data_IF_841711714472
#
_entry.id   IF_841711714472
#
_cell.length_a   1.000
_cell.length_b   1.000
_cell.length_c   1.000
_cell.angle_alpha   90.00
_cell.angle_beta   90.00
_cell.angle_gamma   90.00
#
_symmetry.space_group_name_H-M   'P 1'
#
loop_
_entity.id
_entity.type
_entity.pdbx_description
1 polymer ?
#
# COMPACT_ATOMS: atom_id res chain seq x y z
N UNK A 1 -0.77 -19.48 12.72
CA UNK A 1 -2.06 -18.28 12.99
C UNK A 1 -2.00 -17.83 10.91
N UNK A 2 -3.03 -17.60 10.49
CA UNK A 2 -3.41 -17.25 9.32
C UNK A 2 -2.83 -15.79 9.26
N UNK A 3 -2.03 -15.32 8.45
CA UNK A 3 -1.43 -13.79 8.09
C UNK A 3 -2.35 -13.17 7.88
N UNK A 4 -3.55 -13.74 6.83
CA UNK A 4 -4.56 -12.79 6.42
C UNK A 4 -5.85 -13.39 7.17
N UNK A 5 -5.82 -12.48 8.85
CA UNK A 5 -7.04 -12.75 9.28
C UNK A 5 -7.95 -11.74 9.26
N UNK A 6 -9.23 -11.74 10.11
CA UNK A 6 -9.64 -11.03 9.81
C UNK A 6 -9.80 -9.72 10.97
N UNK A 7 -8.85 -9.83 11.99
CA UNK A 7 -8.49 -9.28 13.09
C UNK A 7 -7.25 -8.46 12.59
N UNK A 8 -6.43 -9.20 12.13
CA UNK A 8 -5.50 -8.34 11.37
C UNK A 8 -6.03 -7.39 10.01
N UNK A 9 -6.96 -7.32 9.15
CA UNK A 9 -7.46 -6.36 8.80
C UNK A 9 -7.97 -5.12 9.01
N UNK A 10 -8.93 -5.71 9.90
CA UNK A 10 -9.56 -4.68 10.86
C UNK A 10 -8.65 -3.70 11.44
N UNK A 11 -7.56 -4.11 12.12
CA UNK A 11 -6.20 -3.76 12.83
C UNK A 11 -5.49 -2.88 11.82
N UNK A 12 -5.21 -3.03 10.49
CA UNK A 12 -5.17 -2.60 9.38
C UNK A 12 -5.63 -1.41 9.24
N UNK A 13 -7.29 -1.73 9.02
CA UNK A 13 -7.90 -0.85 8.76
C UNK A 13 -8.02 0.39 9.41
N UNK A 14 -8.44 0.26 10.80
CA UNK A 14 -8.20 0.97 12.27
C UNK A 14 -6.95 1.84 11.68
N UNK A 15 -5.73 1.31 11.23
CA UNK A 15 -4.64 2.24 11.49
C UNK A 15 -4.24 3.25 9.96
N UNK A 16 -4.95 2.87 9.43
CA UNK A 16 -5.35 3.87 8.24
C UNK A 16 -6.01 4.92 8.74
N UNK A 17 -6.59 4.84 10.04
CA UNK A 17 -7.77 6.02 10.15
C UNK A 17 -7.05 7.11 11.13
N UNK A 18 -6.46 6.33 12.27
CA UNK A 18 -5.48 6.85 13.22
C UNK A 18 -4.02 7.70 12.27
N UNK A 19 -3.62 6.78 11.32
CA UNK A 19 -2.68 7.28 10.02
C UNK A 19 -3.13 8.58 10.29
N UNK A 20 -3.82 8.37 9.05
CA UNK A 20 -4.51 9.61 8.31
C UNK A 20 -5.17 10.71 9.34
N UNK A 21 -5.55 10.71 10.53
CA UNK A 21 -6.00 11.62 11.08
C UNK A 21 -4.74 12.06 11.83
N UNK A 22 -3.44 11.56 12.29
CA UNK A 22 -2.23 11.91 12.90
C UNK A 22 -1.29 12.89 11.99
N UNK A 23 -1.02 12.12 10.39
CA UNK A 23 -0.70 13.16 9.70
C UNK A 23 -1.37 14.44 8.92
N UNK A 24 -2.66 14.15 9.08
CA UNK A 24 -3.26 15.37 8.95
C UNK A 24 -3.26 16.97 9.81
N UNK A 25 -2.40 16.43 11.06
CA UNK A 25 -2.61 17.41 11.96
C UNK A 25 -0.85 17.35 12.31
N UNK A 26 -0.35 16.75 11.04
CA UNK A 26 1.29 17.63 11.03
C UNK A 26 1.56 18.91 10.06
N UNK A 27 1.66 20.15 10.61
CA UNK A 27 2.10 21.14 10.32
C UNK A 27 3.07 21.05 8.81
N UNK A 28 4.38 20.38 9.16
CA UNK A 28 5.27 19.97 8.03
C UNK A 28 4.49 19.42 6.65
N UNK A 29 3.66 19.02 7.06
CA UNK A 29 2.99 18.47 5.56
C UNK A 29 2.14 19.66 4.50
N UNK A 30 1.80 20.43 5.51
CA UNK A 30 0.84 21.77 4.50
C UNK A 30 2.33 22.90 4.14
N UNK A 31 2.98 22.72 3.95
CA UNK A 31 4.17 23.55 3.17
C UNK A 31 4.03 24.20 2.12
N UNK A 32 4.37 25.13 0.86
CA UNK A 32 4.23 26.13 -0.08
C UNK A 32 4.66 25.02 -1.23
N UNK A 33 5.87 24.56 -0.40
CA UNK A 33 6.78 23.51 -1.44
C UNK A 33 5.77 22.06 -2.22
N UNK A 34 5.62 21.36 -0.82
CA UNK A 34 4.33 20.44 -0.93
C UNK A 34 2.99 20.61 -1.85
N UNK A 35 2.29 22.09 -1.71
CA UNK A 35 1.40 22.53 -2.19
C UNK A 35 1.65 22.63 -4.03
N UNK A 36 2.79 23.23 -3.94
CA UNK A 36 3.13 23.30 -5.73
C UNK A 36 3.30 22.24 -6.00
N UNK A 37 3.99 21.06 -5.32
CA UNK A 37 4.44 19.34 -6.39
C UNK A 37 2.79 19.13 -6.46
N UNK A 38 2.38 19.33 -5.55
CA UNK A 38 0.89 18.70 -5.47
C UNK A 38 0.12 19.10 -6.54
N UNK A 39 -0.18 20.27 -6.66
CA UNK A 39 -0.45 21.16 -8.14
C UNK A 39 0.01 20.60 -9.20
N UNK A 40 1.20 20.00 -9.44
CA UNK A 40 2.06 19.24 -10.69
C UNK A 40 1.53 18.30 -10.77
N UNK A 41 1.16 17.74 -9.59
CA UNK A 41 0.77 16.17 -9.78
C UNK A 41 -0.68 16.46 -9.86
N UNK A 42 -1.20 17.03 -9.76
CA UNK A 42 -2.36 17.35 -9.97
C UNK A 42 -3.14 17.44 -11.70
N UNK A 43 -2.02 18.70 -12.63
CA UNK A 43 -2.07 18.61 -13.38
C UNK A 43 -1.54 17.73 -14.28
N UNK A 44 -0.53 17.38 -14.19
CA UNK A 44 -0.15 16.28 -14.91
C UNK A 44 -1.08 14.82 -14.67
N UNK A 45 -1.63 14.62 -13.94
CA UNK A 45 -2.54 13.43 -13.73
C UNK A 45 -3.90 13.87 -14.64
N UNK A 46 -4.33 14.99 -14.77
CA UNK A 46 -5.31 15.65 -15.55
C UNK A 46 -4.75 15.64 -17.09
N UNK A 47 -3.80 15.68 -17.27
CA UNK A 47 -3.43 15.92 -18.48
C UNK A 47 -3.26 14.14 -19.60
N UNK A 48 -2.50 13.29 -18.58
CA UNK A 48 -2.73 11.79 -18.22
C UNK A 48 -4.04 11.24 -18.77
N UNK A 49 -4.83 11.66 -18.03
CA UNK A 49 -6.75 11.44 -17.83
C UNK A 49 -6.62 11.60 -19.52
N UNK A 50 -7.22 13.10 -19.89
CA UNK A 50 -7.31 13.21 -21.56
C UNK A 50 -6.84 12.20 -22.29
N UNK A 51 -5.08 12.42 -22.06
CA UNK A 51 -4.66 11.60 -23.10
C UNK A 51 -5.02 9.97 -23.17
N UNK A 52 -5.18 9.51 -21.95
CA UNK A 52 -5.64 7.79 -21.89
C UNK A 52 -7.15 8.32 -22.34
N UNK A 53 -7.79 8.57 -22.79
CA UNK A 53 -9.45 8.50 -22.84
C UNK A 53 -9.60 9.63 -24.73
N UNK A 54 -8.27 9.52 -24.88
CA UNK A 54 -8.73 9.77 -26.71
C UNK A 54 -9.37 8.85 -27.57
N UNK A 55 -8.62 7.79 -26.76
CA UNK A 55 -8.73 6.51 -28.12
C UNK A 55 -10.50 5.81 -27.73
N UNK A 56 -10.99 6.23 -26.52
CA UNK A 56 -12.47 6.16 -26.13
C UNK A 56 -13.01 7.02 -26.63
N UNK A 57 -12.57 8.63 -27.09
CA UNK A 57 -13.50 9.73 -27.59
C UNK A 57 -13.37 9.44 -29.09
N UNK A 58 -12.14 8.95 -30.23
CA UNK A 58 -12.17 8.82 -30.91
C UNK A 58 -12.51 7.31 -31.65
N UNK A 59 -13.07 6.05 -30.85
CA UNK A 59 -14.05 5.43 -31.12
C UNK A 59 -15.36 5.87 -31.38
N UNK A 60 -15.71 6.27 -30.06
CA UNK A 60 -17.03 7.24 -29.65
C UNK A 60 -17.21 7.98 -30.94
N UNK A 61 -16.97 8.46 -31.36
CA UNK A 61 -16.67 9.24 -32.97
C UNK A 61 -16.99 9.00 -34.44
N UNK A 62 -16.45 7.89 -34.29
CA UNK A 62 -16.17 7.04 -35.47
C UNK A 62 -17.68 6.42 -35.47
N UNK A 63 -18.00 5.76 -34.07
CA UNK A 63 -19.48 5.21 -34.28
C UNK A 63 -20.76 6.00 -34.20
N UNK A 64 -20.55 7.28 -34.03
CA UNK A 64 -21.34 8.13 -34.40
C UNK A 64 -21.42 9.13 -35.66
N UNK A 65 -20.08 8.82 -36.39
CA UNK A 65 -20.04 9.07 -38.11
C UNK A 65 -20.42 7.82 -39.00
N UNK A 66 -20.20 6.67 -38.18
CA UNK A 66 -21.04 5.05 -38.74
C UNK A 66 -22.57 5.23 -38.65
N UNK A 67 -23.22 6.03 -37.97
CA UNK A 67 -24.43 6.11 -37.22
C UNK A 67 -25.04 6.51 -38.23
N UNK A 68 -24.35 8.43 -38.96
CA UNK A 68 -24.98 8.79 -39.67
C UNK A 68 -25.32 8.23 -41.04
N UNK A 69 -24.90 6.79 -41.22
CA UNK A 69 -24.72 6.70 -42.64
C UNK A 69 -25.35 5.44 -42.68
N UNK A 70 -25.32 4.38 -41.59
CA UNK A 70 -25.51 2.81 -41.29
C UNK A 70 -26.82 3.01 -40.43
N UNK A 71 -28.10 1.86 -40.00
CA UNK A 71 -29.24 2.33 -39.40
C UNK A 71 -29.07 1.25 -38.15
N UNK A 72 -27.56 1.75 -36.98
CA UNK A 72 -26.96 0.90 -36.15
C UNK A 72 -28.56 0.79 -35.03
N UNK A 73 -29.20 1.32 -35.00
CA UNK A 73 -30.74 1.07 -34.13
C UNK A 73 -31.04 -0.20 -33.72
N UNK A 74 -30.82 -1.21 -34.61
CA UNK A 74 -31.48 -2.49 -34.41
C UNK A 74 -30.04 -3.63 -33.82
N UNK A 75 -28.97 -3.38 -33.97
CA UNK A 75 -27.67 -3.78 -33.01
C UNK A 75 -27.14 -3.37 -32.11
N UNK A 76 -27.28 -4.64 -31.24
CA UNK A 76 -26.72 -4.24 -29.68
C UNK A 76 -25.18 -4.42 -29.51
N UNK A 77 -24.55 -4.13 -30.60
CA UNK A 77 -22.91 -4.12 -30.53
C UNK A 77 -22.46 -2.84 -30.18
N UNK A 78 -23.12 -1.69 -30.26
CA UNK A 78 -22.87 -0.69 -30.25
C UNK A 78 -22.47 -0.31 -28.45
N UNK A 79 -23.34 -0.59 -27.46
CA UNK A 79 -23.51 -0.89 -26.08
C UNK A 79 -22.84 -1.86 -25.73
N UNK A 80 -22.33 -3.14 -26.58
CA UNK A 80 -21.42 -4.18 -26.08
C UNK A 80 -19.91 -3.50 -25.97
N UNK A 81 -19.64 -2.65 -27.47
CA UNK A 81 -18.64 -2.50 -27.42
C UNK A 81 -17.92 -1.28 -26.63
N UNK A 82 -19.08 -0.14 -26.58
CA UNK A 82 -19.16 1.19 -25.27
C UNK A 82 -19.00 -0.17 -24.42
N UNK A 83 -19.61 -0.74 -23.66
CA UNK A 83 -19.05 -1.02 -22.58
C UNK A 83 -18.01 -1.41 -22.08
N UNK A 84 -17.52 -2.32 -23.02
CA UNK A 84 -16.67 -2.96 -23.35
C UNK A 84 -15.07 -2.49 -23.37
N UNK A 85 -14.97 -1.43 -23.98
CA UNK A 85 -14.79 -0.02 -23.87
C UNK A 85 -13.91 0.51 -22.56
N UNK A 86 -14.64 1.39 -22.10
CA UNK A 86 -15.42 1.49 -20.52
C UNK A 86 -14.91 0.63 -19.54
N UNK A 87 -15.24 -0.29 -19.52
CA UNK A 87 -14.86 -1.64 -18.61
C UNK A 87 -13.21 -1.61 -19.16
N UNK A 88 -12.62 -2.08 -19.79
CA UNK A 88 -11.34 -1.87 -20.62
C UNK A 88 -10.49 -0.77 -19.81
N UNK A 89 -10.94 0.49 -19.67
CA UNK A 89 -10.61 1.79 -19.08
C UNK A 89 -10.60 2.10 -18.33
N UNK A 90 -11.39 1.21 -17.72
CA UNK A 90 -11.85 1.82 -16.11
C UNK A 90 -11.07 0.52 -14.88
N UNK A 91 -10.76 -0.58 -15.69
CA UNK A 91 -10.83 -1.89 -14.97
C UNK A 91 -9.19 -2.40 -15.20
N UNK A 92 -8.89 -2.15 -16.47
CA UNK A 92 -7.37 -2.81 -17.28
C UNK A 92 -6.37 -1.27 -17.16
N UNK A 93 -6.75 -0.14 -17.10
CA UNK A 93 -6.02 1.01 -17.42
C UNK A 93 -5.83 2.28 -16.38
N UNK A 94 -7.10 2.36 -15.84
CA UNK A 94 -7.23 3.48 -14.94
C UNK A 94 -6.45 3.77 -14.05
N UNK A 95 -5.42 3.25 -12.91
CA UNK A 95 -5.07 3.35 -11.64
C UNK A 95 -3.36 3.20 -11.18
N UNK A 96 -3.17 2.03 -11.67
CA UNK A 96 -1.57 1.82 -11.52
C UNK A 96 -0.69 1.99 -12.63
N UNK A 97 -1.15 2.51 -13.65
CA UNK A 97 -0.09 3.53 -14.78
C UNK A 97 -0.05 5.01 -14.44
N UNK A 98 -1.26 5.71 -13.81
CA UNK A 98 -1.32 6.63 -13.45
C UNK A 98 -0.33 7.07 -11.93
N UNK A 99 -0.53 6.26 -11.49
CA UNK A 99 -0.16 6.01 -10.23
C UNK A 99 1.82 6.24 -9.84
N UNK A 100 2.03 5.12 -11.40
CA UNK A 100 3.28 5.08 -11.81
C UNK A 100 4.28 5.83 -12.19
N UNK A 101 3.24 6.60 -13.04
CA UNK A 101 3.64 7.84 -14.12
C UNK A 101 4.14 8.97 -13.14
N UNK A 102 3.29 9.49 -11.82
CA UNK A 102 3.34 10.10 -11.08
C UNK A 102 4.67 9.90 -10.16
N UNK A 103 5.10 9.05 -10.05
CA UNK A 103 6.05 8.35 -8.81
C UNK A 103 7.70 8.93 -9.45
N UNK A 104 7.54 8.64 -11.15
CA UNK A 104 8.41 9.12 -11.46
C UNK A 104 9.35 10.55 -11.48
N UNK A 105 7.91 11.37 -11.09
CA UNK A 105 8.41 13.01 -10.98
C UNK A 105 8.11 13.74 -9.96
N UNK A 106 8.09 12.50 -8.70
CA UNK A 106 7.10 13.04 -7.55
C UNK A 106 7.63 12.06 -6.35
N UNK A 107 8.74 11.19 -6.71
CA UNK A 107 9.17 9.78 -5.87
C UNK A 107 10.32 10.96 -4.76
N UNK A 108 11.23 11.74 -5.25
CA UNK A 108 12.17 12.67 -4.36
C UNK A 108 11.16 13.19 -2.86
N UNK A 109 9.73 13.49 -3.44
CA UNK A 109 8.72 14.16 -2.41
C UNK A 109 8.42 13.21 -1.49
N UNK A 110 7.70 12.34 -2.13
CA UNK A 110 7.03 11.27 -1.20
C UNK A 110 8.12 10.58 -0.04
N UNK A 111 9.24 10.65 -0.27
CA UNK A 111 10.40 10.13 -0.02
C UNK A 111 10.57 11.55 1.43
N UNK A 112 10.17 12.55 1.02
CA UNK A 112 10.51 13.47 1.89
C UNK A 112 9.13 13.60 2.58
N UNK A 113 8.14 13.53 2.36
CA UNK A 113 6.70 13.42 2.83
C UNK A 113 6.54 12.21 4.37
N UNK A 114 7.41 11.40 3.59
CA UNK A 114 7.31 9.78 4.51
C UNK A 114 8.40 10.26 6.06
N UNK A 115 9.28 11.09 5.92
CA UNK A 115 10.35 11.41 6.75
C UNK A 115 9.99 12.53 7.25
N UNK A 116 9.30 13.32 6.72
CA UNK A 116 9.02 14.49 7.97
C UNK A 116 7.78 14.17 8.28
N UNK A 117 7.00 12.93 8.12
CA UNK A 117 5.69 12.37 8.87
C UNK A 117 6.69 11.37 10.17
N UNK A 118 7.39 10.94 10.05
CA UNK A 118 8.22 10.06 10.83
C UNK A 118 8.81 10.93 11.58
N UNK A 119 9.46 12.31 11.78
CA UNK A 119 9.77 12.92 12.90
C UNK A 119 8.34 13.27 13.09
N UNK A 120 7.25 13.95 12.65
CA UNK A 120 6.45 14.10 13.68
C UNK A 120 5.73 13.18 14.36
N UNK A 121 5.80 11.75 13.60
CA UNK A 121 5.07 10.51 14.91
C UNK A 121 6.40 10.22 16.00
N UNK A 122 8.01 10.99 15.61
CA UNK A 122 8.77 10.85 16.95
C UNK A 122 8.60 11.50 17.96
N UNK A 123 8.35 12.87 17.47
CA UNK A 123 8.22 14.06 18.08
C UNK A 123 7.04 14.04 19.10
N UNK A 124 5.84 13.23 18.52
CA UNK A 124 4.46 13.06 19.46
C UNK A 124 4.66 12.32 20.13
N UNK A 125 5.71 10.98 19.76
CA UNK A 125 5.82 9.81 21.20
C UNK A 125 6.46 10.32 22.20
N UNK A 126 7.43 11.25 21.76
CA UNK A 126 8.35 11.50 22.94
C UNK A 126 7.24 12.49 23.82
N UNK A 127 6.88 13.87 22.94
CA UNK A 127 5.85 14.80 23.97
C UNK A 127 4.26 13.76 24.44
N UNK A 128 4.10 12.74 24.12
CA UNK A 128 2.93 11.77 24.72
C UNK A 128 3.53 11.32 26.46
N UNK A 129 4.63 10.68 26.30
CA UNK A 129 5.53 9.80 27.17
C UNK A 129 6.48 10.70 28.10
N UNK A 130 6.42 12.00 27.75
CA UNK A 130 7.54 12.79 28.35
C UNK A 130 7.38 12.10 30.38
N UNK A 131 6.22 11.91 30.62
CA UNK A 131 6.05 11.29 32.36
C UNK A 131 6.53 10.29 32.28
N UNK A 132 7.14 9.18 31.51
CA UNK A 132 6.83 7.67 31.77
C UNK A 132 8.38 7.76 31.67
N UNK A 133 9.12 6.40 32.45
CA UNK A 133 10.74 6.03 32.10
C UNK A 133 11.45 6.04 30.98
N UNK A 134 12.09 6.52 30.63
CA UNK A 134 13.00 6.75 29.19
C UNK A 134 13.57 5.48 28.89
N UNK A 135 13.79 4.03 29.89
CA UNK A 135 14.20 2.79 29.53
C UNK A 135 13.63 2.02 29.29
N UNK A 136 12.29 2.55 29.24
CA UNK A 136 10.86 1.59 29.00
C UNK A 136 10.41 2.32 27.66
N UNK A 137 11.26 3.05 27.17
CA UNK A 137 10.32 3.79 25.90
C UNK A 137 11.20 2.81 24.42
N UNK A 138 10.23 2.95 23.87
CA UNK A 138 10.97 2.76 22.32
C UNK A 138 11.98 3.50 21.56
N UNK A 139 12.57 3.18 20.75
CA UNK A 139 13.56 3.87 19.93
C UNK A 139 13.11 4.18 18.77
N UNK A 140 13.70 5.68 18.33
CA UNK A 140 13.58 6.62 17.41
C UNK A 140 13.78 6.32 16.30
N UNK A 141 12.83 6.20 14.98
CA UNK A 141 13.15 5.74 13.68
C UNK A 141 13.67 6.94 12.91
N UNK A 142 13.23 8.17 12.99
CA UNK A 142 13.30 9.00 12.13
C UNK A 142 15.08 9.05 12.28
N UNK A 143 15.90 9.31 13.62
CA UNK A 143 17.06 10.06 13.18
C UNK A 143 17.89 8.82 12.89
N UNK A 144 17.35 7.12 12.99
CA UNK A 144 18.12 6.65 12.78
C UNK A 144 18.20 6.13 10.92
N UNK A 145 16.60 6.20 10.60
CA UNK A 145 16.60 5.75 9.17
C UNK A 145 17.09 7.29 8.21
N UNK A 146 17.42 8.31 8.60
CA UNK A 146 18.11 9.15 8.08
C UNK A 146 19.68 9.38 7.57
N UNK A 147 20.61 8.43 8.85
CA UNK A 147 21.63 7.79 8.28
C UNK A 147 21.69 6.71 7.21
N UNK A 148 20.78 6.27 6.60
CA UNK A 148 20.97 5.30 5.77
C UNK A 148 20.96 5.75 3.84
N UNK A 149 21.76 5.17 3.64
CA UNK A 149 21.81 6.21 2.37
C UNK A 149 20.73 5.60 1.09
N UNK A 150 19.82 6.60 1.06
CA UNK A 150 19.17 6.72 -0.42
C UNK A 150 19.78 6.26 -2.28
N UNK A 151 21.28 6.62 -1.82
CA UNK A 151 21.65 7.03 -3.21
C UNK A 151 22.14 5.79 -3.86
N UNK A 152 22.50 4.94 -3.57
CA UNK A 152 23.47 3.54 -3.79
C UNK A 152 22.91 3.24 -5.07
N UNK A 153 21.27 2.76 -5.45
CA UNK A 153 20.63 2.15 -6.48
C UNK A 153 19.99 3.84 -7.20
N UNK A 154 19.86 5.06 -6.69
CA UNK A 154 19.46 6.03 -7.72
C UNK A 154 20.24 6.29 -8.35
N UNK A 155 21.52 5.93 -8.05
CA UNK A 155 22.70 6.57 -9.69
C UNK A 155 22.78 6.02 -10.85
N UNK A 156 22.18 4.66 -10.21
CA UNK A 156 22.44 3.87 -11.67
C UNK A 156 20.60 3.52 -12.20
N UNK A 157 19.84 4.19 -11.88
CA UNK A 157 18.78 4.24 -11.86
C UNK A 157 18.15 5.17 -13.29
N UNK A 158 19.00 6.64 -12.45
CA UNK A 158 18.97 8.23 -13.20
C UNK A 158 19.49 7.78 -14.30
N UNK A 159 20.90 7.27 -14.74
CA UNK A 159 21.54 6.85 -15.61
C UNK A 159 20.30 6.13 -17.20
N UNK A 160 19.44 5.65 -16.52
CA UNK A 160 18.67 5.10 -17.61
C UNK A 160 17.71 6.13 -18.24
N UNK A 161 17.47 6.37 -20.04
CA UNK A 161 16.55 7.25 -20.37
C UNK A 161 15.46 7.38 -20.01
N UNK A 162 14.42 8.35 -20.00
CA UNK A 162 13.26 8.18 -19.38
C UNK A 162 12.63 7.25 -20.68
N UNK A 163 12.70 7.49 -21.35
CA UNK A 163 12.27 6.28 -23.13
C UNK A 163 12.80 4.41 -22.25
N UNK A 164 13.56 4.78 -21.76
CA UNK A 164 13.70 2.96 -21.35
C UNK A 164 13.26 2.55 -19.99
N UNK A 165 12.62 3.59 -19.13
CA UNK A 165 11.64 3.20 -18.39
C UNK A 165 10.22 3.49 -19.02
N UNK A 166 9.60 3.99 -20.25
CA UNK A 166 8.50 3.66 -20.02
C UNK A 166 8.28 2.73 -20.95
N UNK A 167 9.17 2.05 -22.16
CA UNK A 167 9.46 0.83 -22.46
C UNK A 167 9.23 -0.30 -21.60
N UNK A 168 10.53 -0.33 -20.78
CA UNK A 168 10.41 -1.24 -19.92
C UNK A 168 8.49 -1.83 -19.28
N UNK A 169 8.06 -0.22 -19.02
CA UNK A 169 6.95 0.06 -18.37
C UNK A 169 5.28 -0.90 -19.18
N UNK A 170 5.62 -0.23 -20.91
CA UNK A 170 4.58 -0.64 -21.99
C UNK A 170 4.91 -2.56 -21.81
N UNK A 171 6.01 -2.72 -21.92
CA UNK A 171 6.20 -4.41 -21.66
C UNK A 171 5.91 -5.41 -20.72
N UNK A 172 5.99 -4.76 -19.30
CA UNK A 172 5.39 -5.82 -18.21
C UNK A 172 3.50 -5.30 -18.23
N UNK A 173 3.16 -3.73 -18.83
CA UNK A 173 1.93 -3.70 -18.59
C UNK A 173 1.28 -4.19 -19.65
N UNK A 174 1.73 -4.24 -20.90
CA UNK A 174 0.89 -5.22 -22.17
C UNK A 174 1.15 -6.59 -21.72
N UNK A 175 1.83 -7.07 -21.11
CA UNK A 175 1.99 -8.65 -20.68
C UNK A 175 1.14 -8.45 -20.19
N UNK A 176 0.52 -7.90 -18.86
CA UNK A 176 -0.35 -8.34 -17.65
C UNK A 176 -1.87 -7.77 -18.32
N UNK A 177 -1.86 -7.02 -19.32
CA UNK A 177 -3.17 -6.60 -20.20
C UNK A 177 -3.67 -7.70 -20.94
N UNK A 178 -2.59 -8.24 -21.74
CA UNK A 178 -2.59 -9.61 -22.44
C UNK A 178 -3.17 -10.96 -21.93
N UNK A 179 -2.85 -11.26 -20.70
CA UNK A 179 -3.05 -12.60 -19.41
C UNK A 179 -4.17 -11.91 -18.98
N UNK A 180 -4.64 -10.82 -18.69
CA UNK A 180 -6.21 -10.19 -18.30
C UNK A 180 -7.34 -10.18 -19.74
N UNK A 181 -6.97 -10.24 -20.52
CA UNK A 181 -7.53 -9.66 -22.08
C UNK A 181 -7.84 -11.75 -22.75
N UNK A 182 -6.57 -12.41 -22.39
CA UNK A 182 -7.00 -13.50 -22.25
C UNK A 182 -7.90 -14.87 -21.83
N UNK A 183 -7.74 -14.17 -20.09
CA UNK A 183 -8.91 -14.93 -19.20
C UNK A 183 -10.26 -14.37 -19.07
N UNK A 184 -10.11 -12.86 -19.61
CA UNK A 184 -11.34 -12.26 -20.61
C UNK A 184 -12.14 -13.02 -21.37
N UNK A 185 -11.35 -13.36 -22.53
CA UNK A 185 -11.95 -13.85 -23.62
C UNK A 185 -12.05 -15.85 -22.99
N UNK A 186 -11.17 -16.17 -22.37
CA UNK A 186 -11.82 -17.74 -22.13
C UNK A 186 -13.13 -17.47 -21.36
N UNK A 187 -13.45 -16.58 -20.60
CA UNK A 187 -14.90 -16.40 -19.99
C UNK A 187 -16.23 -16.74 -21.12
N UNK A 188 -15.83 -16.63 -21.82
CA UNK A 188 -17.07 -16.76 -23.30
C UNK A 188 -17.14 -18.56 -23.75
N UNK A 189 -16.07 -19.11 -23.36
CA UNK A 189 -15.68 -20.44 -23.67
C UNK A 189 -17.22 -21.19 -23.47
N UNK A 190 -17.86 -21.30 -23.52
CA UNK A 190 -19.50 -22.48 -23.52
C UNK A 190 -18.79 -23.70 -22.38
N UNK A 191 -19.16 -23.97 -21.29
CA UNK A 191 -18.99 -25.28 -20.31
C UNK A 191 -17.97 -25.02 -19.16
N UNK A 192 -16.58 -23.96 -19.75
CA UNK A 192 -15.66 -23.86 -18.97
C UNK A 192 -15.71 -22.25 -18.60
N UNK A 193 -15.91 -21.48 -18.97
CA UNK A 193 -16.16 -20.12 -19.22
C UNK A 193 -16.38 -19.48 -17.56
N UNK A 194 -17.41 -20.00 -17.08
CA UNK A 194 -17.78 -19.99 -15.57
C UNK A 194 -16.75 -20.19 -14.59
N UNK A 195 -16.47 -21.01 -14.81
CA UNK A 195 -15.24 -21.68 -13.87
C UNK A 195 -13.74 -20.48 -13.77
N UNK A 196 -13.82 -20.17 -15.10
CA UNK A 196 -12.10 -19.31 -15.58
C UNK A 196 -12.15 -18.40 -14.36
N UNK A 197 -12.75 -17.48 -14.18
CA UNK A 197 -12.99 -16.38 -13.11
C UNK A 197 -12.32 -16.65 -11.71
N UNK A 198 -13.05 -17.97 -11.11
CA UNK A 198 -12.95 -18.37 -9.69
C UNK A 198 -11.37 -19.48 -10.07
N UNK A 199 -11.10 -20.13 -11.28
CA UNK A 199 -9.68 -20.41 -10.64
C UNK A 199 -8.49 -19.34 -10.92
N UNK A 200 -8.92 -18.87 -11.82
CA UNK A 200 -7.79 -17.44 -12.12
C UNK A 200 -7.66 -16.75 -11.17
N UNK A 201 -8.46 -16.49 -9.69
CA UNK A 201 -8.83 -15.99 -8.60
C UNK A 201 -8.03 -16.69 -7.63
N UNK A 202 -8.48 -18.30 -7.66
CA UNK A 202 -7.73 -19.09 -6.50
C UNK A 202 -5.94 -19.03 -6.88
N UNK A 203 -5.83 -19.27 -8.17
CA UNK A 203 -4.62 -19.20 -8.23
C UNK A 203 -3.69 -18.25 -8.34
N UNK A 204 -4.37 -17.15 -8.20
CA UNK A 204 -3.68 -15.68 -8.06
C UNK A 204 -3.43 -15.39 -6.69
N UNK A 205 -4.85 -15.61 -5.57
CA UNK A 205 -4.99 -15.26 -4.48
C UNK A 205 -4.02 -16.52 -3.57
N UNK A 206 -4.25 -17.59 -3.72
CA UNK A 206 -3.80 -18.55 -2.72
C UNK A 206 -2.16 -18.46 -2.60
N UNK A 207 -1.34 -17.87 -3.43
CA UNK A 207 -0.33 -18.04 -3.11
C UNK A 207 0.44 -16.99 -1.82
N UNK A 208 -0.57 -15.82 -2.31
CA UNK A 208 -0.70 -14.88 -0.93
C UNK A 208 -1.70 -14.62 0.69
N UNK A 209 -2.65 -15.33 0.56
CA UNK A 209 -3.66 -15.46 1.14
C UNK A 209 -3.69 -16.85 1.71
N UNK A 210 -3.38 -18.13 1.00
CA UNK A 210 -3.18 -19.53 1.39
C UNK A 210 -4.24 -20.09 1.14
N UNK A 211 -4.89 -21.58 0.90
CA UNK A 211 -5.47 -22.28 0.22
C UNK A 211 -7.17 -21.95 0.80
N UNK A 212 -7.05 -21.79 2.34
CA UNK A 212 -8.45 -21.81 2.71
C UNK A 212 -9.17 -20.15 2.61
N UNK A 213 -9.03 -19.07 2.43
CA UNK A 213 -9.73 -18.25 2.01
C UNK A 213 -9.46 -17.93 0.61
N UNK A 214 -8.31 -18.67 0.15
CA UNK A 214 -8.69 -18.65 -1.34
C UNK A 214 -9.73 -19.35 -1.70
N UNK A 215 -9.86 -21.04 -1.27
CA UNK A 215 -10.80 -21.72 -1.47
C UNK A 215 -12.07 -21.03 -1.03
N UNK A 216 -12.38 -20.35 -0.37
CA UNK A 216 -13.87 -19.70 -0.20
C UNK A 216 -14.51 -18.57 -0.94
N UNK A 217 -13.01 -17.61 -1.35
CA UNK A 217 -13.33 -16.86 -2.91
C UNK A 217 -13.89 -17.52 -4.09
N UNK A 218 -13.02 -18.60 -3.98
CA UNK A 218 -13.14 -19.44 -5.28
C UNK A 218 -14.51 -19.97 -5.09
N UNK A 219 -15.14 -20.62 -3.99
CA UNK A 219 -16.63 -21.20 -3.80
C UNK A 219 -17.72 -20.29 -4.33
N UNK A 220 -17.43 -18.44 -3.17
CA UNK A 220 -17.89 -18.08 -3.75
C UNK A 220 -18.12 -17.35 -5.12
N UNK A 221 -17.12 -17.50 -5.55
CA UNK A 221 -16.83 -16.79 -6.93
C UNK A 221 -17.96 -17.83 -8.23
N UNK A 222 -18.51 -18.68 -7.67
CA UNK A 222 -19.37 -19.80 -8.34
C UNK A 222 -20.52 -19.20 -8.19
N UNK A 223 -21.02 -18.45 -7.48
CA UNK A 223 -22.34 -18.09 -6.65
C UNK A 223 -22.57 -16.20 -7.24
N UNK A 224 -21.50 -15.52 -7.07
CA UNK A 224 -21.45 -14.13 -6.99
C UNK A 224 -21.34 -13.50 -8.36
N UNK A 225 -22.19 -12.50 -8.95
CA UNK A 225 -21.71 -12.30 -10.31
C UNK A 225 -20.47 -11.76 -10.73
N UNK A 226 -20.29 -12.01 -12.32
CA UNK A 226 -18.97 -12.12 -12.51
C UNK A 226 -17.99 -10.41 -11.73
N UNK A 227 -18.87 -9.10 -12.14
CA UNK A 227 -18.27 -8.39 -12.20
C UNK A 227 -17.98 -7.88 -10.35
N UNK A 228 -19.19 -8.09 -9.36
CA UNK A 228 -17.87 -8.19 -8.33
C UNK A 228 -16.64 -8.97 -7.77
N UNK A 229 -16.48 -10.28 -8.25
CA UNK A 229 -14.92 -10.95 -8.17
C UNK A 229 -14.00 -10.19 -9.01
N UNK A 230 -14.30 -9.28 -10.09
CA UNK A 230 -13.28 -8.44 -10.99
C UNK A 230 -12.83 -7.23 -10.01
N UNK A 231 -14.04 -6.55 -9.55
CA UNK A 231 -13.85 -5.61 -8.44
C UNK A 231 -13.38 -5.77 -7.13
N UNK A 232 -13.23 -7.02 -6.67
CA UNK A 232 -12.71 -7.52 -5.56
C UNK A 232 -11.32 -7.77 -5.76
N UNK A 233 -11.33 -8.47 -6.97
CA UNK A 233 -9.92 -8.97 -7.23
C UNK A 233 -8.76 -7.92 -7.65
N UNK A 234 -9.35 -6.57 -8.35
CA UNK A 234 -8.88 -5.35 -8.88
C UNK A 234 -8.57 -4.84 -7.63
N UNK A 235 -9.50 -5.05 -6.56
CA UNK A 235 -9.31 -4.06 -5.14
C UNK A 235 -8.03 -4.78 -4.43
N UNK A 236 -7.63 -6.14 -4.36
CA UNK A 236 -6.94 -6.27 -3.69
C UNK A 236 -5.51 -6.43 -4.65
N UNK A 237 -5.93 -6.73 -5.81
CA UNK A 237 -3.97 -5.92 -6.49
C UNK A 237 -3.43 -4.89 -6.51
N UNK A 238 -4.23 -4.06 -6.79
CA UNK A 238 -4.32 -2.58 -6.34
C UNK A 238 -4.09 -2.14 -5.11
N UNK A 239 -4.34 -2.45 -3.92
CA UNK A 239 -4.45 -2.45 -2.40
C UNK A 239 -2.53 -3.54 -2.07
N UNK A 240 -2.45 -4.22 -2.56
CA UNK A 240 -1.35 -4.84 -2.63
C UNK A 240 0.41 -3.49 -3.49
N UNK A 241 -0.33 -3.26 -4.43
CA UNK A 241 0.70 -2.69 -5.20
C UNK A 241 0.50 -1.03 -4.69
N UNK A 242 -0.24 -0.37 -4.03
CA UNK A 242 -0.32 0.71 -3.40
C UNK A 242 0.67 0.49 -2.43
N UNK A 243 0.13 -0.89 -1.26
CA UNK A 243 1.28 -0.81 -0.06
C UNK A 243 2.60 -1.03 -0.43
N UNK A 244 3.27 -1.60 -1.66
CA UNK A 244 4.21 -1.78 -1.93
C UNK A 244 5.19 -0.43 -2.13
N UNK A 245 4.42 0.05 -3.22
CA UNK A 245 4.81 1.69 -3.16
C UNK A 245 5.33 2.46 -1.45
N UNK A 246 3.88 2.56 -1.04
CA UNK A 246 4.17 3.08 0.00
C UNK A 246 5.20 3.12 1.13
N UNK A 247 6.00 1.77 0.84
CA UNK A 247 7.19 1.07 1.55
C UNK A 247 8.22 0.84 1.55
N UNK A 248 7.87 1.91 0.09
CA UNK A 248 9.64 1.90 -0.70
C UNK A 248 10.03 3.06 0.13
N UNK A 249 9.70 4.31 0.45
CA UNK A 249 11.11 4.74 0.84
C UNK A 249 12.07 4.12 2.50
N UNK A 250 10.87 3.15 3.36
CA UNK A 250 11.42 2.65 4.38
C UNK A 250 12.21 0.89 3.60
N UNK A 251 11.96 0.71 2.41
CA UNK A 251 12.83 -0.46 1.80
C UNK A 251 14.24 -0.12 1.31
N UNK A 252 13.74 1.69 0.62
CA UNK A 252 15.20 2.31 0.26
C UNK A 252 16.37 2.24 1.14
N UNK A 253 15.99 2.62 2.19
CA UNK A 253 16.68 2.46 3.37
C UNK A 253 17.42 1.13 3.62
N UNK A 254 16.30 0.44 4.40
CA UNK A 254 16.33 -0.99 4.62
C UNK A 254 16.50 -1.59 3.95
N UNK A 255 17.64 -2.52 3.46
CA UNK A 255 17.95 -3.25 2.00
C UNK A 255 17.75 -4.59 2.35
N UNK A 256 16.53 -4.90 2.19
CA UNK A 256 15.90 -6.74 1.75
C UNK A 256 16.46 -6.89 0.54
N UNK A 257 16.93 -8.19 1.08
CA UNK A 257 16.87 -9.14 -0.38
C UNK A 257 15.45 -9.35 -1.51
N UNK A 258 15.26 -9.76 -2.35
CA UNK A 258 14.06 -9.54 -2.85
C UNK A 258 12.56 -10.72 -2.13
N UNK A 259 13.85 -12.13 -1.64
CA UNK A 259 13.46 -12.98 -0.68
C UNK A 259 12.44 -12.63 0.26
N UNK A 260 13.44 -11.89 1.04
CA UNK A 260 13.14 -11.63 2.33
C UNK A 260 12.07 -10.40 1.95
N UNK A 261 12.43 -9.44 1.48
CA UNK A 261 10.97 -8.62 1.21
C UNK A 261 9.59 -9.47 0.86
N UNK A 262 9.71 -10.49 -0.21
CA UNK A 262 8.58 -11.51 -0.26
C UNK A 262 7.81 -11.74 1.15
N UNK A 263 8.63 -12.54 2.04
CA UNK A 263 8.37 -12.77 3.02
C UNK A 263 7.79 -12.13 4.45
N UNK A 264 8.73 -11.22 4.15
CA UNK A 264 8.14 -9.60 5.19
C UNK A 264 6.63 -9.33 4.68
N UNK A 265 6.18 -9.17 3.61
CA UNK A 265 5.43 -8.61 3.07
C UNK A 265 3.87 -10.38 3.03
N UNK A 266 4.36 -11.05 3.00
CA UNK A 266 3.16 -12.64 3.13
C UNK A 266 2.77 -12.31 4.82
N UNK A 267 3.94 -12.30 5.87
CA UNK A 267 3.73 -12.32 7.32
C UNK A 267 2.78 -10.94 7.38
N UNK A 268 3.02 -9.90 7.07
CA UNK A 268 2.25 -8.71 7.16
C UNK A 268 1.17 -8.54 6.95
N UNK A 269 0.47 -9.40 5.68
CA UNK A 269 -0.18 -9.37 4.62
C UNK A 269 -1.93 -8.72 4.94
N UNK A 270 -2.09 -9.27 5.73
CA UNK A 270 -3.83 -8.75 6.31
C UNK A 270 -3.46 -7.29 7.05
N UNK A 271 -2.65 -6.95 7.88
CA UNK A 271 -2.92 -5.35 8.03
C UNK A 271 -2.23 -4.44 7.34
N UNK A 272 -1.15 -5.10 6.37
CA UNK A 272 -1.16 -4.49 5.35
C UNK A 272 -2.42 -4.12 3.84
N UNK A 273 -3.01 -5.05 3.85
CA UNK A 273 -3.97 -4.69 3.34
C UNK A 273 -5.02 -3.88 3.87
N UNK A 274 -5.86 -4.14 4.84
CA UNK A 274 -6.46 -3.85 5.93
C UNK A 274 -6.12 -2.18 5.80
N UNK A 275 -4.36 -1.67 5.86
CA UNK A 275 -4.29 -0.22 6.17
C UNK A 275 -4.42 0.26 4.22
N UNK A 276 -4.06 -0.16 3.18
CA UNK A 276 -4.09 -0.02 1.94
C UNK A 276 -5.49 -0.09 1.52
N UNK A 277 -6.39 -0.88 1.19
CA UNK A 277 -7.78 -0.76 0.94
C UNK A 277 -8.52 0.56 1.24
N UNK A 278 -8.50 1.16 2.15
CA UNK A 278 -9.19 2.15 2.36
C UNK A 278 -8.74 3.40 1.00
N UNK A 279 -7.41 3.63 1.22
CA UNK A 279 -6.75 4.57 0.87
C UNK A 279 -6.75 4.36 -0.99
N UNK A 280 -6.77 2.57 -1.53
CA UNK A 280 -6.78 1.80 -2.74
C UNK A 280 -8.31 2.74 -3.37
N UNK A 281 -9.25 2.94 -2.35
CA UNK A 281 -10.78 3.03 -2.67
C UNK A 281 -10.85 4.67 -2.68
N UNK A 282 -9.97 5.56 -1.75
CA UNK A 282 -9.80 7.10 -1.93
C UNK A 282 -9.10 7.51 -2.82
N UNK A 283 -8.19 7.09 -3.30
CA UNK A 283 -7.54 7.61 -4.95
C UNK A 283 -7.50 7.30 -5.91
N UNK A 284 -8.93 6.60 -6.17
CA UNK A 284 -9.52 6.19 -7.26
C UNK A 284 -10.45 7.45 -8.02
N UNK A 285 -10.88 7.83 -6.64
CA UNK A 285 -11.78 9.66 -6.68
C UNK A 285 -10.48 10.67 -7.25
N UNK A 286 -10.77 10.83 -8.81
CA UNK A 286 -9.88 11.77 -9.54
C UNK A 286 -9.83 12.82 -8.84
N UNK A 287 -8.90 13.47 -9.22
CA UNK A 287 -8.47 14.91 -8.67
C UNK A 287 -8.06 15.06 -7.61
N UNK A 288 -9.06 14.59 -6.30
CA UNK A 288 -8.24 13.91 -4.69
C UNK A 288 -7.28 13.03 -4.90
N UNK A 289 -7.33 12.32 -5.43
CA UNK A 289 -5.97 11.10 -5.74
C UNK A 289 -4.54 11.01 -5.57
N UNK A 290 -4.16 12.13 -5.84
CA UNK A 290 -2.83 12.66 -5.62
C UNK A 290 -2.71 13.22 -4.45
N UNK A 291 -3.67 14.50 -3.85
CA UNK A 291 -3.68 14.45 -2.56
C UNK A 291 -4.04 13.59 -1.44
N UNK A 292 -4.33 12.61 -1.37
CA UNK A 292 -4.86 11.10 -0.36
C UNK A 292 -3.60 10.59 -0.60
N UNK A 293 -3.00 10.20 -1.96
CA UNK A 293 -1.69 9.33 -2.08
C UNK A 293 -0.73 10.39 -0.77
N UNK A 294 -0.48 11.37 -1.05
CA UNK A 294 0.26 12.26 -0.34
C UNK A 294 -0.06 12.07 1.31
N UNK A 295 -1.45 11.78 1.68
CA UNK A 295 -1.63 11.33 3.09
C UNK A 295 -1.93 9.93 3.33
N UNK A 296 -1.46 9.21 2.38
CA UNK A 296 -1.41 7.78 2.52
C UNK A 296 0.19 7.49 2.80
N UNK A 297 0.93 8.46 2.19
CA UNK A 297 2.31 8.03 1.91
C UNK A 297 3.10 8.59 3.77
N UNK A 298 2.42 9.47 3.97
CA UNK A 298 2.66 10.46 5.32
C UNK A 298 2.26 9.48 6.64
N UNK A 299 0.62 8.39 6.19
CA UNK A 299 -0.18 7.71 7.12
C UNK A 299 1.22 6.56 7.29
N UNK A 300 1.78 6.23 6.43
CA UNK A 300 3.10 4.60 5.92
C UNK A 300 3.44 5.48 7.07
N UNK A 301 4.33 6.41 7.64
CA UNK A 301 4.93 6.75 8.07
C UNK A 301 4.88 5.82 9.97
N UNK A 302 3.70 6.67 10.04
CA UNK A 302 2.65 5.85 11.50
C UNK A 302 2.96 4.21 11.47
N UNK A 303 2.64 3.62 10.54
CA UNK A 303 2.30 2.32 10.07
C UNK A 303 3.46 2.03 10.34
N UNK A 304 4.86 1.90 9.74
CA UNK A 304 5.63 1.34 9.63
C UNK A 304 6.42 1.31 11.36
N UNK A 305 5.77 2.62 12.01
CA UNK A 305 6.39 2.18 14.06
C UNK A 305 5.43 1.30 14.31
N UNK A 306 4.87 0.95 13.73
CA UNK A 306 3.54 -0.26 14.64
C UNK A 306 3.97 -1.88 14.13
N UNK A 307 4.38 -1.63 12.94
CA UNK A 307 4.93 -3.40 12.37
C UNK A 307 6.57 -3.49 12.26
N UNK A 308 7.32 -3.02 12.70
CA UNK A 308 8.31 -3.03 12.64
C UNK A 308 9.13 -2.73 14.16
N UNK A 309 10.31 -3.14 14.07
CA UNK A 309 11.14 -2.43 15.41
C UNK A 309 11.92 -1.37 15.09
N UNK A 310 12.50 -0.13 16.08
CA UNK A 310 13.00 0.74 15.36
C UNK A 310 14.27 0.28 14.76
N UNK A 311 14.53 0.75 13.42
CA UNK A 311 16.02 0.04 12.95
C UNK A 311 17.27 0.93 13.71
N UNK A 312 18.46 -0.19 13.82
CA UNK A 312 19.54 0.40 14.58
C UNK A 312 20.32 0.89 13.11
N UNK A 313 21.51 1.91 13.70
CA UNK A 313 22.02 2.79 12.81
C UNK A 313 22.96 1.72 12.00
N UNK A 314 23.67 2.49 10.69
CA UNK A 314 24.13 1.91 9.68
C UNK A 314 25.35 1.11 10.51
N UNK A 315 25.70 0.03 9.83
CA UNK A 315 26.52 -1.01 10.66
C UNK A 315 26.82 -2.29 10.53
N UNK A 316 27.42 -3.23 11.17
CA UNK A 316 27.03 -4.66 11.33
C UNK A 316 25.50 -5.26 11.83
N UNK A 317 25.18 -4.34 12.88
CA UNK A 317 24.00 -4.74 13.81
C UNK A 317 22.72 -4.54 12.50
N UNK A 318 22.84 -3.82 11.58
CA UNK A 318 21.81 -3.54 10.37
C UNK A 318 21.75 -4.78 9.95
N UNK A 319 22.50 -5.97 9.36
CA UNK A 319 21.99 -7.25 8.99
C UNK A 319 21.17 -7.95 9.81
N UNK A 320 21.51 -8.12 11.31
CA UNK A 320 20.81 -8.71 12.24
C UNK A 320 19.55 -8.10 12.31
N UNK A 321 19.46 -7.36 12.45
CA UNK A 321 18.00 -6.39 12.80
C UNK A 321 17.29 -6.64 11.13
N UNK A 322 17.80 -6.77 9.74
CA UNK A 322 16.86 -7.32 9.14
C UNK A 322 16.49 -8.86 9.01
N UNK A 323 17.26 -9.68 9.08
CA UNK A 323 17.48 -10.81 9.48
C UNK A 323 15.91 -11.22 10.87
N UNK A 324 16.16 -10.52 11.81
CA UNK A 324 14.96 -10.19 12.62
C UNK A 324 13.85 -10.01 12.25
N UNK A 325 13.87 -9.08 11.30
CA UNK A 325 12.52 -7.90 11.02
C UNK A 325 11.95 -9.21 9.68
N UNK A 326 12.52 -10.00 9.14
CA UNK A 326 12.07 -10.81 7.98
C UNK A 326 10.81 -11.21 8.40
N UNK A 327 10.33 -12.01 9.35
CA UNK A 327 9.24 -12.20 10.12
C UNK A 327 8.51 -11.69 11.57
N UNK A 328 7.29 -11.55 11.47
CA UNK A 328 6.70 -10.16 12.24
C UNK A 328 6.43 -11.27 13.75
N UNK A 329 7.55 -11.09 14.54
CA UNK A 329 7.74 -11.76 16.29
C UNK A 329 6.53 -11.45 17.08
N UNK A 330 5.48 -10.48 17.09
CA UNK A 330 5.05 -10.02 17.84
C UNK A 330 3.28 -9.57 17.28
N UNK A 331 3.08 -9.97 16.18
CA UNK A 331 2.25 -10.38 15.64
C UNK A 331 0.65 -10.40 16.67
N UNK A 332 0.79 -11.80 17.52
CA UNK A 332 -0.43 -12.23 18.38
C UNK A 332 -0.24 -10.67 19.21
N UNK A 333 0.67 -10.07 20.21
CA UNK A 333 0.39 -9.03 21.31
C UNK A 333 -0.08 -8.24 20.43
N UNK A 334 0.80 -7.30 19.54
CA UNK A 334 -0.13 -6.69 18.45
C UNK A 334 -1.79 -6.17 18.05
N UNK A 335 -1.98 -7.22 17.94
CA UNK A 335 -3.85 -7.74 17.39
C UNK A 335 -4.34 -7.72 18.63
N UNK A 336 -4.25 -7.92 19.79
CA UNK A 336 -4.65 -8.27 21.06
C UNK A 336 -4.94 -7.00 21.73
N UNK A 337 -3.85 -6.27 21.43
CA UNK A 337 -3.56 -4.45 22.09
C UNK A 337 -4.99 -3.55 21.96
N UNK A 338 -5.63 -3.19 22.71
CA UNK A 338 -6.51 -2.33 22.81
C UNK A 338 -6.07 -0.75 21.98
N UNK A 339 -6.76 0.02 21.30
CA UNK A 339 -6.34 0.77 20.17
C UNK A 339 -5.83 2.07 20.65
N UNK A 340 -5.78 2.62 22.01
CA UNK A 340 -5.64 3.50 22.68
C UNK A 340 -3.93 2.83 23.12
N UNK A 341 -3.54 2.18 23.60
CA UNK A 341 -2.55 1.84 23.98
C UNK A 341 -1.79 1.10 22.75
N UNK A 342 -1.55 1.09 21.43
CA UNK A 342 -1.00 1.20 20.66
C UNK A 342 0.58 1.66 20.29
N UNK A 343 0.69 2.74 21.24
CA UNK A 343 2.23 3.02 21.37
C UNK A 343 2.59 2.34 22.44
N UNK A 344 2.32 1.50 23.43
CA UNK A 344 2.98 0.71 24.44
C UNK A 344 2.97 -0.14 23.42
N UNK A 345 2.96 -1.01 22.64
CA UNK A 345 3.05 -1.92 21.67
C UNK A 345 4.51 -2.38 22.22
N UNK A 346 5.43 -1.22 21.49
CA UNK A 346 6.88 -1.40 21.45
C UNK A 346 7.59 -1.43 22.74
N UNK A 347 7.30 -0.65 23.86
CA UNK A 347 7.57 -0.57 25.42
C UNK A 347 7.62 -2.03 26.05
N UNK A 348 6.10 -2.94 25.69
CA UNK A 348 6.43 -4.34 25.65
C UNK A 348 7.52 -5.49 25.25
N UNK A 349 7.78 -4.87 24.11
CA UNK A 349 9.01 -5.85 23.19
C UNK A 349 10.50 -5.51 23.53
N UNK A 350 10.62 -4.28 24.72
CA UNK A 350 11.96 -3.93 24.90
C UNK A 350 12.09 -4.74 26.33
N UNK A 351 10.88 -5.38 26.85
CA UNK A 351 10.98 -5.98 28.31
C UNK A 351 10.80 -5.51 29.79
N UNK A 352 10.27 -4.12 29.04
CA UNK A 352 9.92 -2.99 30.03
C UNK A 352 9.10 -3.59 31.85
N UNK A 353 8.26 -4.81 30.82
CA UNK A 353 7.32 -5.82 31.66
C UNK A 353 7.99 -6.41 32.68
N UNK A 354 8.91 -6.96 32.63
CA UNK A 354 10.38 -7.65 33.31
C UNK A 354 10.56 -6.70 34.42
N UNK A 355 10.77 -5.83 34.70
CA UNK A 355 11.32 -4.77 35.43
C UNK A 355 10.31 -4.25 36.77
N UNK A 356 9.38 -3.83 36.15
CA UNK A 356 7.74 -3.71 37.03
C UNK A 356 7.41 -4.68 37.98
N UNK A 357 7.65 -5.85 37.87
CA UNK A 357 7.35 -7.43 38.79
C UNK A 357 8.72 -7.70 39.27
N UNK A 358 9.68 -7.47 39.48
CA UNK A 358 10.45 -7.58 40.58
C UNK A 358 9.86 -6.96 42.16
N UNK A 359 9.62 -7.71 42.90
CA UNK A 359 9.13 -8.16 44.24
C UNK A 359 10.47 -6.63 44.80
N UNK A 360 10.06 -5.53 45.17
CA UNK A 360 10.73 -4.67 45.75
C UNK A 360 11.19 -5.44 46.78
N UNK A 361 12.40 -5.44 47.28
CA UNK A 361 13.07 -5.68 48.80
C UNK A 361 12.79 -4.77 49.76
N UNK A 362 12.32 -5.11 50.73
CA UNK A 362 11.62 -4.31 51.85
C UNK A 362 12.64 -3.66 52.26
N UNK A 363 12.67 -2.29 51.98
CA UNK A 363 13.66 -1.64 52.85
C UNK A 363 13.13 -0.69 54.12
N UNK A 364 13.88 -1.56 55.28
CA UNK A 364 13.77 -1.88 57.00
C UNK A 364 13.66 0.24 56.71
N UNK A 365 12.19 0.59 57.25
CA UNK A 365 11.99 1.71 57.87
C UNK A 365 12.15 2.00 59.26
N UNK A 366 13.34 2.63 59.02
CA UNK A 366 14.11 3.31 60.24
C UNK A 366 13.00 4.63 61.18
N UNK A 367 13.03 3.84 62.34
CA UNK A 367 11.50 4.66 63.26
C UNK A 367 12.80 6.13 64.15
N UNK A 368 12.73 7.00 63.92
CA UNK A 368 13.17 8.22 64.45
C UNK A 368 12.40 8.34 66.03
N UNK A 369 12.67 8.25 66.93
CA UNK A 369 12.47 8.63 68.02
C UNK A 369 12.37 10.20 68.21
#
# INVERSE_FOLDING_TARGET
MSNFDVNAILRGAQLTFVGAHRALQNPELFTTAHYRQAAIAVCAGLAIRIILNIPIYIVKILLWIIGAFVNLDHETWDDKVISGLDFVSRSVLQIPFFLMMVMGSVTPTLDNLFMESLKWVDTTYVQKHKSDDPATLRGMYYPTLKMYSTHGEKEKKEQRSFVDGVVIFLTKYGRRAAISLAIYALTFVPGIGPFVLPAASFYTFNKAVGPVPAGIVFASGLVIPKHYMVQFLQTYFSSRSLMSRLLEPYFQRIRFTRQQKKIWFIDRSGVLFGFSVAFTVMVKVPLIGVLIYGIAEASTAYLITKVTEPPPPPGPASQEYIESEVRWKNKHLFLNLPLDRLDEFNAMLTGAEKVGRAESPEVPRRKFT
#
